data_IF_563439508354
#
_entry.id   IF_563439508354
#
_cell.length_a   1.000
_cell.length_b   1.000
_cell.length_c   1.000
_cell.angle_alpha   90.00
_cell.angle_beta   90.00
_cell.angle_gamma   90.00
#
_symmetry.space_group_name_H-M   'P 1'
#
loop_
_entity.id
_entity.type
_entity.pdbx_description
1 polymer ?
#
# COMPACT_ATOMS: atom_id res chain seq x y z
N UNK A 1 4.40 -6.22 -4.30
CA UNK A 1 4.84 -4.81 -4.99
C UNK A 1 6.22 -5.10 -6.12
N UNK A 2 6.33 -4.58 -7.05
CA UNK A 2 7.67 -4.71 -7.51
C UNK A 2 8.73 -4.09 -7.38
N UNK A 3 7.92 -2.49 -7.29
CA UNK A 3 9.29 -1.99 -6.78
C UNK A 3 9.90 -2.08 -5.25
N UNK A 4 9.20 -2.92 -4.49
CA UNK A 4 9.67 -3.01 -3.28
C UNK A 4 10.61 -4.36 -3.75
N UNK A 5 10.09 -5.51 -4.46
CA UNK A 5 11.35 -6.47 -5.16
C UNK A 5 12.74 -5.75 -5.55
N UNK A 6 12.17 -4.94 -6.91
CA UNK A 6 13.61 -4.19 -6.95
C UNK A 6 14.52 -3.66 -6.36
N UNK A 7 13.86 -2.64 -5.46
CA UNK A 7 14.31 -2.16 -4.20
C UNK A 7 15.52 -3.17 -3.52
N UNK A 8 14.75 -3.97 -3.09
CA UNK A 8 15.54 -5.28 -2.07
C UNK A 8 16.37 -5.67 -2.76
N UNK A 9 16.25 -6.48 -4.33
CA UNK A 9 17.21 -7.24 -5.17
C UNK A 9 18.55 -6.17 -4.94
N UNK A 10 18.18 -4.84 -5.63
CA UNK A 10 19.77 -3.92 -5.60
C UNK A 10 20.66 -3.82 -4.50
N UNK A 11 19.54 -3.62 -3.15
CA UNK A 11 20.57 -3.87 -1.72
C UNK A 11 21.50 -4.96 -1.79
N UNK A 12 20.68 -6.35 -2.12
CA UNK A 12 21.20 -7.76 -1.90
C UNK A 12 22.44 -7.67 -3.34
N UNK A 13 22.32 -7.32 -4.37
CA UNK A 13 23.56 -7.03 -5.70
C UNK A 13 24.43 -6.07 -4.85
N UNK A 14 24.59 -5.07 -4.15
CA UNK A 14 25.17 -4.36 -3.68
C UNK A 14 26.07 -4.93 -2.86
N UNK A 15 25.36 -5.69 -1.54
CA UNK A 15 25.85 -7.01 -0.67
C UNK A 15 26.44 -7.93 -1.36
N UNK A 16 27.11 -7.88 -2.84
CA UNK A 16 27.66 -9.11 -3.32
C UNK A 16 26.66 -10.32 -3.31
N UNK A 17 25.63 -10.47 -3.21
CA UNK A 17 24.81 -11.80 -2.70
C UNK A 17 23.94 -11.95 -4.17
N UNK A 18 23.59 -13.01 -4.28
CA UNK A 18 22.17 -13.49 -5.64
C UNK A 18 21.09 -12.65 -5.62
N UNK A 19 20.61 -12.18 -6.54
CA UNK A 19 19.36 -11.38 -6.50
C UNK A 19 18.19 -12.56 -6.68
N UNK A 20 17.10 -12.53 -6.20
CA UNK A 20 15.45 -13.43 -6.14
C UNK A 20 15.53 -12.70 -7.59
N UNK A 21 15.14 -14.10 -8.28
CA UNK A 21 14.16 -14.15 -9.58
C UNK A 21 13.20 -14.11 -9.37
N UNK A 22 11.91 -13.53 -9.90
CA UNK A 22 10.36 -13.82 -10.25
C UNK A 22 9.89 -13.69 -11.49
N UNK A 23 8.73 -14.02 -12.13
CA UNK A 23 8.03 -13.97 -13.44
C UNK A 23 6.94 -13.22 -12.60
N UNK A 24 6.78 -12.62 -13.96
CA UNK A 24 4.92 -11.72 -14.10
C UNK A 24 3.82 -12.64 -14.10
N UNK A 25 3.10 -12.45 -13.26
CA UNK A 25 1.90 -13.67 -13.10
C UNK A 25 0.58 -12.48 -13.92
N UNK A 26 -0.22 -13.07 -14.79
CA UNK A 26 -1.47 -12.04 -15.21
C UNK A 26 -2.32 -12.03 -14.09
N UNK A 27 -2.98 -11.22 -13.55
CA UNK A 27 -4.12 -11.47 -13.21
C UNK A 27 -5.25 -10.98 -13.34
N UNK A 28 -6.76 -11.66 -13.53
CA UNK A 28 -7.70 -10.84 -13.78
C UNK A 28 -8.02 -9.53 -12.75
N UNK A 29 -9.25 -8.98 -13.57
CA UNK A 29 -9.28 -7.43 -12.74
C UNK A 29 -10.23 -7.49 -11.29
N UNK A 30 -10.83 -8.93 -11.11
CA UNK A 30 -11.26 -9.13 -9.76
C UNK A 30 -10.50 -9.41 -8.73
N UNK A 31 -9.65 -10.26 -9.16
CA UNK A 31 -8.56 -11.24 -8.44
C UNK A 31 -7.58 -9.93 -7.97
N UNK A 32 -7.15 -9.03 -9.02
CA UNK A 32 -6.34 -8.00 -8.60
C UNK A 32 -6.68 -6.57 -8.20
N UNK A 33 -8.09 -6.89 -7.64
CA UNK A 33 -8.42 -6.08 -6.78
C UNK A 33 -9.08 -6.40 -5.05
N UNK A 34 -9.12 -7.75 -5.35
CA UNK A 34 -8.90 -8.75 -4.16
C UNK A 34 -7.82 -8.79 -3.31
N UNK A 35 -6.80 -8.62 -4.45
CA UNK A 35 -5.55 -8.64 -3.57
C UNK A 35 -4.42 -7.62 -3.03
N UNK A 36 -5.45 -6.60 -3.03
CA UNK A 36 -4.72 -4.96 -2.69
C UNK A 36 -4.35 -5.02 -0.95
N UNK A 37 -3.32 -4.26 -1.17
CA UNK A 37 -2.37 -4.34 0.39
C UNK A 37 -3.59 -3.93 1.45
N UNK A 38 -4.50 -2.88 1.47
CA UNK A 38 -5.07 -2.25 1.78
C UNK A 38 -7.05 -3.62 2.20
N UNK A 39 -6.97 -3.92 3.20
CA UNK A 39 -7.83 -4.69 3.59
C UNK A 39 -9.50 -4.19 3.39
N UNK A 40 -9.11 -2.44 3.69
CA UNK A 40 -10.48 -2.14 3.75
C UNK A 40 -11.13 -1.84 2.37
N UNK A 41 -10.01 -1.12 1.62
CA UNK A 41 -10.22 -1.33 0.17
C UNK A 41 -11.02 -2.65 -0.39
N UNK A 42 -10.26 -3.54 0.19
CA UNK A 42 -10.56 -5.03 -0.88
C UNK A 42 -11.94 -5.06 -0.02
N UNK A 43 -12.42 -5.17 1.21
CA UNK A 43 -13.50 -5.41 1.73
C UNK A 43 -14.34 -4.73 1.38
N UNK A 44 -14.59 -3.52 0.81
CA UNK A 44 -15.18 -2.38 0.28
C UNK A 44 -15.74 -3.05 -1.12
N UNK A 45 -14.72 -3.91 -1.59
CA UNK A 45 -15.29 -4.04 -3.22
C UNK A 45 -15.93 -5.73 -3.32
N UNK A 46 -15.77 -6.59 -2.72
CA UNK A 46 -16.64 -8.30 -2.41
C UNK A 46 -15.91 -8.76 -1.38
N UNK A 47 -16.24 -9.62 -1.07
CA UNK A 47 -15.85 -10.47 0.05
C UNK A 47 -15.79 -10.44 1.45
N UNK A 48 -16.55 -9.33 1.57
CA UNK A 48 -15.85 -8.62 3.23
C UNK A 48 -16.54 -9.67 4.57
N UNK A 49 -16.89 -10.43 4.87
CA UNK A 49 -16.37 -10.98 5.67
C UNK A 49 -15.60 -11.97 5.71
N UNK A 50 -14.47 -12.61 4.42
CA UNK A 50 -13.36 -13.22 4.52
C UNK A 50 -12.56 -12.32 4.44
N UNK A 51 -12.81 -11.28 4.37
CA UNK A 51 -11.56 -10.40 4.35
C UNK A 51 -11.27 -9.73 5.75
N UNK A 52 -12.33 -9.24 6.36
CA UNK A 52 -12.24 -8.82 7.41
C UNK A 52 -11.70 -9.90 8.47
N UNK A 53 -12.28 -11.50 8.89
CA UNK A 53 -11.62 -12.33 9.38
C UNK A 53 -10.00 -12.49 9.09
N UNK A 54 -9.98 -12.56 7.46
CA UNK A 54 -8.51 -13.20 7.90
C UNK A 54 -7.31 -11.74 7.92
N UNK A 55 -8.06 -10.50 7.71
CA UNK A 55 -7.43 -9.09 8.36
C UNK A 55 -7.47 -9.21 10.34
N UNK A 56 -8.47 -9.75 10.65
CA UNK A 56 -9.05 -9.46 12.28
C UNK A 56 -7.41 -11.05 12.84
N UNK A 57 -7.71 -12.21 11.94
CA UNK A 57 -7.00 -13.20 12.93
C UNK A 57 -5.49 -13.33 12.06
N UNK A 58 -4.76 -12.17 11.83
CA UNK A 58 -3.76 -11.84 11.68
C UNK A 58 -2.59 -10.66 12.21
N UNK A 59 -4.08 -9.49 12.53
CA UNK A 59 -3.75 -9.02 12.92
C UNK A 59 -3.30 -7.49 11.91
N UNK A 60 -4.00 -7.67 11.14
CA UNK A 60 -3.71 -6.25 10.02
C UNK A 60 -3.71 -5.33 10.30
N UNK A 61 -2.92 -4.09 9.94
CA UNK A 61 -2.70 -2.80 10.32
C UNK A 61 -3.22 -2.08 8.46
N UNK A 62 -4.26 -1.16 8.36
CA UNK A 62 -4.25 -0.33 7.01
C UNK A 62 -3.47 1.08 7.52
N UNK A 63 -2.78 1.46 6.23
CA UNK A 63 -1.99 2.62 6.46
C UNK A 63 -2.46 3.54 5.53
N UNK A 64 -3.96 3.59 5.30
CA UNK A 64 -4.52 4.38 4.29
C UNK A 64 -3.71 5.36 2.94
N UNK A 65 -2.77 4.36 2.65
CA UNK A 65 -2.01 4.98 1.41
C UNK A 65 -3.15 4.99 0.22
N UNK A 66 -4.34 4.51 0.07
CA UNK A 66 -4.94 4.34 -1.05
C UNK A 66 -6.01 5.51 -1.39
N UNK A 67 -6.76 5.73 -2.75
CA UNK A 67 -7.76 6.87 -2.61
C UNK A 67 -9.14 6.01 -1.78
N UNK A 68 -9.39 4.65 -1.80
CA UNK A 68 -10.63 4.45 -1.60
C UNK A 68 -10.51 4.13 0.08
N UNK A 69 -9.62 3.78 1.01
CA UNK A 69 -9.26 4.25 2.36
C UNK A 69 -9.74 5.05 2.97
N UNK A 70 -9.15 6.12 2.35
CA UNK A 70 -9.17 7.62 2.96
C UNK A 70 -10.70 8.20 2.39
N UNK A 71 -10.95 7.90 1.85
CA UNK A 71 -12.87 8.09 1.51
C UNK A 71 -13.64 7.29 2.11
N UNK A 72 -13.07 6.49 2.52
CA UNK A 72 -14.14 5.40 3.40
C UNK A 72 -14.44 6.07 4.88
N UNK A 73 -12.95 6.51 5.21
CA UNK A 73 -12.37 7.27 6.29
C UNK A 73 -13.13 8.61 6.70
N UNK A 74 -13.16 9.27 5.41
CA UNK A 74 -13.15 10.69 5.38
C UNK A 74 -11.98 11.67 5.73
N UNK A 75 -11.08 11.13 5.21
CA UNK A 75 -10.17 11.66 5.10
C UNK A 75 -9.59 12.35 3.32
N UNK A 76 -8.72 13.53 3.37
CA UNK A 76 -8.65 14.20 2.27
C UNK A 76 -8.01 12.99 1.15
N UNK A 77 -8.29 12.26 0.46
CA UNK A 77 -7.68 11.32 -0.56
C UNK A 77 -6.05 11.90 -1.14
N UNK A 78 -4.86 11.19 -1.28
CA UNK A 78 -4.20 11.35 -1.48
C UNK A 78 -3.81 11.28 -3.14
N UNK A 79 -4.46 12.18 -3.89
CA UNK A 79 -4.56 13.46 -5.13
C UNK A 79 -4.89 14.43 -4.93
N UNK A 80 -4.25 15.36 -6.13
CA UNK A 80 -4.88 16.35 -6.73
C UNK A 80 -4.93 17.32 -5.18
N UNK A 81 -5.06 18.27 -4.70
CA UNK A 81 -4.91 19.15 -3.52
C UNK A 81 -4.54 18.48 -2.42
N UNK A 82 -5.08 16.83 -2.03
CA UNK A 82 -4.54 16.15 -0.89
C UNK A 82 -3.23 15.51 -1.33
N UNK A 83 -2.58 15.55 -2.23
CA UNK A 83 -1.39 15.36 -2.04
C UNK A 83 -0.68 16.49 -1.83
N UNK A 84 -1.29 17.91 -2.48
CA UNK A 84 -0.24 18.97 -1.83
C UNK A 84 -0.32 19.27 -0.60
N UNK A 85 -1.48 19.19 0.09
CA UNK A 85 -1.80 19.62 1.73
C UNK A 85 -0.73 18.41 2.42
N UNK A 86 -0.89 17.19 2.08
CA UNK A 86 0.29 16.00 2.79
C UNK A 86 1.65 16.17 2.72
N UNK A 87 2.11 16.69 1.54
CA UNK A 87 3.38 17.15 1.66
C UNK A 87 3.93 18.60 2.05
N UNK A 88 3.01 19.28 2.31
CA UNK A 88 3.25 20.73 2.92
C UNK A 88 3.24 20.63 4.63
N UNK A 89 2.29 19.66 5.27
CA UNK A 89 2.52 19.06 6.43
C UNK A 89 3.99 18.10 6.44
N UNK A 90 4.18 17.59 5.72
CA UNK A 90 5.22 16.61 6.13
C UNK A 90 6.56 17.44 6.03
N UNK A 91 6.66 18.46 4.94
CA UNK A 91 8.15 19.28 5.08
C UNK A 91 7.90 20.72 6.63
N UNK A 92 6.77 20.87 6.89
CA UNK A 92 6.74 21.74 8.40
C UNK A 92 7.14 20.63 9.10
N UNK A 93 6.82 19.52 9.67
CA UNK A 93 7.09 18.59 10.50
C UNK A 93 8.72 18.23 10.37
N UNK A 94 9.21 18.35 9.07
CA UNK A 94 10.74 17.74 9.08
C UNK A 94 11.18 19.32 9.47
N UNK A 95 10.95 20.88 9.15
CA UNK A 95 11.66 21.51 9.59
C UNK A 95 11.81 22.08 10.97
N UNK A 96 10.68 21.46 11.81
CA UNK A 96 10.40 21.42 13.34
C UNK A 96 11.11 20.77 14.02
N UNK A 97 11.97 19.29 13.05
CA UNK A 97 12.81 18.35 14.27
C UNK A 97 14.34 18.83 13.69
N UNK A 98 14.67 19.37 12.68
CA UNK A 98 16.08 20.46 12.77
C UNK A 98 16.39 21.20 13.65
#
# INVERSE_FOLDING_TARGET
>A
NNAVFRRENKKIEEEGKKPSQAEPILLGISKAALASESFISAASFQETTRILTDAAAVGKTDYLKGLKENVIIGHLVPAGSGFVSRNFKLNEIEEEVE
#
